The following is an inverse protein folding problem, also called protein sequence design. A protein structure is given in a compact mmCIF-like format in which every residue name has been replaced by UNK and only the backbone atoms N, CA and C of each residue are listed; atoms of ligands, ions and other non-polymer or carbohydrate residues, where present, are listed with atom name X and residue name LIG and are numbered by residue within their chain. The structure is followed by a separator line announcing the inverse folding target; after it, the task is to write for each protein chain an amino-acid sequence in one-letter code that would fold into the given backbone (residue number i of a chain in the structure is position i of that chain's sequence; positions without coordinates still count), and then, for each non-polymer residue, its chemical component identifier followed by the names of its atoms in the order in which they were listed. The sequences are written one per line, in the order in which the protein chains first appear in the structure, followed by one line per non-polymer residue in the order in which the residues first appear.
data_IF_083494905710
#
_entry.id   IF_083494905710
#
_cell.length_a   1.000
_cell.length_b   1.000
_cell.length_c   1.000
_cell.angle_alpha   90.00
_cell.angle_beta   90.00
_cell.angle_gamma   90.00
#
_symmetry.space_group_name_H-M   'P 1'
#
loop_
_entity.id
_entity.type
_entity.pdbx_description
1 polymer ?
#
# COMPACT_ATOMS: atom_id res chain seq x y z
N UNK A 1 -5.98 -24.81 -7.49
CA UNK A 1 -5.15 -24.24 -8.35
C UNK A 1 -4.32 -23.67 -7.71
N UNK A 2 -3.51 -23.82 -8.49
CA UNK A 2 -2.05 -23.25 -8.18
C UNK A 2 -1.35 -22.38 -8.86
N UNK A 3 -1.29 -20.83 -8.03
CA UNK A 3 -0.39 -20.00 -8.81
C UNK A 3 0.65 -19.75 -8.53
N UNK A 4 1.61 -20.02 -9.28
CA UNK A 4 2.93 -20.05 -9.07
C UNK A 4 3.58 -18.89 -9.08
N UNK A 5 2.76 -17.44 -8.63
CA UNK A 5 3.25 -16.43 -8.53
C UNK A 5 3.88 -16.33 -7.80
N UNK A 6 5.10 -15.67 -7.21
CA UNK A 6 5.60 -15.31 -6.17
C UNK A 6 6.02 -13.68 -5.33
N UNK A 7 5.42 -12.66 -7.01
CA UNK A 7 5.80 -11.58 -6.73
C UNK A 7 4.60 -10.80 -7.86
N UNK A 8 4.28 -9.50 -7.22
CA UNK A 8 3.66 -8.46 -8.65
C UNK A 8 3.98 -7.38 -8.09
N UNK A 9 3.67 -6.64 -9.33
CA UNK A 9 3.34 -5.20 -8.82
C UNK A 9 2.33 -4.75 -9.09
N UNK A 10 1.86 -4.01 -8.60
CA UNK A 10 0.11 -3.73 -8.30
C UNK A 10 -0.14 -2.25 -8.42
N UNK A 11 -0.64 -1.53 -9.54
CA UNK A 11 -0.43 -0.51 -9.93
C UNK A 11 -1.67 -0.12 -10.92
N UNK A 12 -2.60 1.05 -9.76
CA UNK A 12 -3.67 2.19 -9.87
C UNK A 12 -3.48 2.37 -11.37
N UNK A 13 -5.12 2.18 -11.54
CA UNK A 13 -5.31 2.55 -12.78
C UNK A 13 -4.93 3.89 -13.76
N UNK A 14 -5.32 5.02 -12.60
CA UNK A 14 -4.84 6.20 -12.80
C UNK A 14 -3.63 6.69 -13.19
N UNK A 15 -2.13 5.64 -12.71
CA UNK A 15 -0.98 6.21 -13.00
C UNK A 15 -0.20 5.69 -14.15
N UNK A 16 0.25 6.79 -14.66
CA UNK A 16 1.29 6.45 -16.07
C UNK A 16 2.81 6.35 -15.72
N UNK A 17 2.98 4.88 -16.07
CA UNK A 17 4.57 4.57 -16.14
C UNK A 17 5.32 5.31 -17.14
N UNK A 18 6.28 6.17 -16.72
CA UNK A 18 7.27 6.32 -17.47
C UNK A 18 8.29 5.70 -18.17
N UNK A 19 8.87 4.69 -17.20
CA UNK A 19 10.09 3.69 -17.36
C UNK A 19 9.63 2.95 -17.01
N UNK A 20 10.80 1.74 -17.56
CA UNK A 20 10.78 0.25 -17.08
C UNK A 20 10.53 -0.04 -15.82
N UNK A 21 9.65 -0.85 -15.92
CA UNK A 21 9.34 -1.32 -14.26
C UNK A 21 10.36 -2.25 -13.62
N UNK A 22 11.30 -2.48 -14.48
CA UNK A 22 12.77 -3.95 -14.44
C UNK A 22 13.25 -3.25 -12.77
N UNK A 23 13.54 -1.84 -12.80
CA UNK A 23 13.69 -1.01 -11.29
C UNK A 23 13.29 -1.29 -10.04
N UNK A 24 11.64 -1.51 -9.88
CA UNK A 24 11.14 -1.88 -9.17
C UNK A 24 11.04 -3.22 -8.83
N UNK A 25 11.06 -4.09 -9.77
CA UNK A 25 10.89 -5.67 -9.57
C UNK A 25 12.07 -5.97 -8.96
N UNK A 26 13.47 -5.27 -9.01
CA UNK A 26 14.13 -5.93 -8.91
C UNK A 26 14.47 -5.20 -7.54
N UNK A 27 14.17 -3.93 -7.15
CA UNK A 27 14.01 -3.71 -5.62
C UNK A 27 13.78 -5.03 -4.16
N UNK A 28 14.66 -4.59 -3.13
CA UNK A 28 15.19 -5.63 -2.44
C UNK A 28 14.24 -5.53 -1.36
N UNK A 29 13.02 -6.01 -1.01
CA UNK A 29 12.23 -6.16 -0.01
C UNK A 29 12.36 -6.16 1.43
N UNK A 30 14.03 -6.35 1.74
CA UNK A 30 14.23 -6.84 2.65
C UNK A 30 13.78 -7.87 4.18
N UNK A 31 12.97 -8.53 3.71
CA UNK A 31 12.08 -9.58 4.11
C UNK A 31 10.55 -9.09 4.57
N UNK A 32 10.17 -8.13 3.68
CA UNK A 32 8.97 -7.49 3.62
C UNK A 32 7.76 -7.78 2.77
N UNK A 33 6.73 -7.77 3.07
CA UNK A 33 5.34 -8.31 2.26
C UNK A 33 5.07 -6.73 1.45
N UNK A 34 5.82 -5.62 1.63
CA UNK A 34 5.10 -4.36 0.70
C UNK A 34 6.98 -3.79 0.57
N UNK A 35 6.62 -3.22 -0.55
CA UNK A 35 7.89 -2.52 -1.17
C UNK A 35 6.85 -1.08 -1.37
N UNK A 36 6.99 0.38 -1.49
CA UNK A 36 5.76 1.31 -1.15
C UNK A 36 6.74 2.52 -1.15
N UNK A 37 6.11 3.48 -1.65
CA UNK A 37 6.38 5.09 -1.05
C UNK A 37 5.68 5.62 0.09
N UNK A 38 6.21 5.88 0.89
CA UNK A 38 6.14 6.81 1.76
C UNK A 38 4.67 7.41 1.65
N UNK A 39 3.71 7.42 2.55
CA UNK A 39 2.55 8.14 2.30
C UNK A 39 2.55 9.54 2.98
N UNK A 40 2.29 10.94 2.63
CA UNK A 40 2.66 12.21 3.49
C UNK A 40 1.46 12.31 4.66
N UNK A 41 0.12 11.94 4.26
CA UNK A 41 -0.82 12.37 4.82
C UNK A 41 -1.10 11.16 5.93
N UNK A 42 -2.02 11.38 7.34
CA UNK A 42 -2.01 10.79 8.18
C UNK A 42 -3.70 10.46 7.90
N UNK A 43 -3.87 9.46 8.22
CA UNK A 43 -5.83 9.03 8.12
C UNK A 43 -6.22 8.97 9.62
N UNK A 44 -7.38 9.53 10.15
CA UNK A 44 -8.20 9.05 11.00
C UNK A 44 -8.98 8.39 10.84
N UNK A 45 -8.99 7.07 11.74
CA UNK A 45 -9.75 6.17 11.71
C UNK A 45 -11.01 6.08 12.98
N UNK A 46 -11.59 5.25 12.65
CA UNK A 46 -13.10 5.08 14.14
C UNK A 46 -12.81 3.28 14.06
N UNK A 47 -12.39 2.68 15.09
CA UNK A 47 -12.67 1.32 14.96
C UNK A 47 -13.05 0.86 16.87
N UNK A 48 -13.97 0.25 16.69
CA UNK A 48 -14.08 -0.27 18.13
C UNK A 48 -15.03 1.01 18.99
N UNK A 49 -15.29 1.68 18.68
CA UNK A 49 -15.88 3.08 19.17
C UNK A 49 -14.57 3.97 19.79
N UNK A 50 -13.72 3.67 18.81
CA UNK A 50 -12.44 4.85 19.72
C UNK A 50 -11.69 4.76 18.26
N UNK A 51 -10.99 6.22 18.21
CA UNK A 51 -10.71 7.27 17.10
C UNK A 51 -8.78 6.79 17.04
N UNK A 52 -8.36 6.54 16.10
CA UNK A 52 -6.84 5.89 16.11
C UNK A 52 -6.98 7.14 14.91
N UNK A 53 -5.04 7.75 15.02
CA UNK A 53 -4.35 8.34 13.79
C UNK A 53 -3.67 7.20 13.64
N UNK A 54 -3.51 6.50 12.28
CA UNK A 54 -2.84 5.84 11.57
C UNK A 54 -1.54 6.60 10.42
N UNK A 55 -0.75 6.16 11.61
CA UNK A 55 0.77 7.25 10.87
C UNK A 55 1.84 5.97 10.22
N UNK A 56 3.27 6.52 9.76
CA UNK A 56 4.02 5.49 9.07
C UNK A 56 3.37 4.97 7.91
N UNK A 57 2.30 5.46 6.84
CA UNK A 57 1.55 5.39 5.98
C UNK A 57 2.30 4.72 4.78
N UNK A 58 2.01 3.89 4.09
CA UNK A 58 2.40 3.96 2.50
C UNK A 58 1.50 4.36 1.42
N UNK A 59 2.03 4.86 0.26
CA UNK A 59 0.65 5.13 -1.15
C UNK A 59 0.81 3.79 -1.63
N UNK A 60 -0.85 3.36 -1.79
CA UNK A 60 -0.99 2.28 -1.83
C UNK A 60 -1.21 2.40 -3.73
N UNK A 61 -0.69 3.51 -4.61
CA UNK A 61 -1.06 3.08 -5.93
C UNK A 61 -0.28 2.27 -6.78
N UNK A 62 1.21 2.75 -5.83
CA UNK A 62 1.82 1.64 -6.95
C UNK A 62 3.04 0.52 -5.88
N UNK A 63 2.61 -0.73 -5.85
CA UNK A 63 3.31 -1.19 -4.67
C UNK A 63 4.06 -2.78 -5.55
N UNK A 64 5.12 -3.53 -4.86
CA UNK A 64 5.66 -4.35 -4.94
C UNK A 64 5.39 -5.43 -3.63
N UNK A 65 4.29 -6.41 -4.28
CA UNK A 65 3.67 -7.13 -3.43
C UNK A 65 4.47 -8.83 -3.07
N UNK A 66 4.95 -9.02 -1.97
CA UNK A 66 5.39 -10.49 -2.02
C UNK A 66 4.11 -11.67 -1.34
N UNK A 67 3.60 -11.87 -2.62
CA UNK A 67 2.80 -12.99 -2.80
C UNK A 67 2.44 -14.51 -1.50
N UNK A 68 3.85 -14.58 -2.11
CA UNK A 68 4.41 -15.99 -0.50
C UNK A 68 4.02 -15.24 0.75
N UNK A 69 3.92 -14.05 1.40
CA UNK A 69 3.83 -13.98 2.58
C UNK A 69 2.30 -13.42 2.55
N UNK A 70 1.21 -13.32 1.64
CA UNK A 70 0.21 -13.36 1.55
C UNK A 70 -1.16 -14.24 2.16
N UNK A 71 -0.58 -15.60 1.54
CA UNK A 71 -0.87 -16.76 1.34
C UNK A 71 -0.64 -17.30 3.05
N UNK A 72 0.38 -17.12 3.67
CA UNK A 72 0.76 -17.53 4.75
C UNK A 72 0.30 -17.56 5.95
N UNK A 73 -0.18 -15.61 6.15
CA UNK A 73 -0.78 -15.45 7.59
C UNK A 73 -2.28 -14.98 7.67
N UNK A 74 -2.99 -15.74 7.22
CA UNK A 74 -4.53 -15.19 7.28
C UNK A 74 -4.57 -14.04 6.91
N UNK A 75 -4.30 -12.86 5.64
CA UNK A 75 -3.56 -11.94 5.93
C UNK A 75 -5.50 -11.38 4.43
N UNK A 76 -5.73 -12.13 4.06
CA UNK A 76 -7.26 -12.42 3.44
C UNK A 76 -8.62 -11.57 4.40
N UNK A 77 -8.61 -12.92 5.84
CA UNK A 77 -8.98 -12.72 6.78
C UNK A 77 -9.45 -11.55 7.31
N UNK A 78 -7.96 -10.65 7.85
CA UNK A 78 -8.05 -10.03 8.02
C UNK A 78 -8.35 -8.81 7.54
N UNK A 79 -8.35 -8.50 6.33
CA UNK A 79 -8.63 -7.55 5.14
C UNK A 79 -9.97 -7.64 5.08
N UNK A 80 -11.18 -8.74 4.81
CA UNK A 80 -12.51 -9.05 4.97
C UNK A 80 -12.78 -8.50 6.48
N UNK A 81 -11.98 -8.65 7.78
CA UNK A 81 -13.00 -7.97 8.82
C UNK A 81 -12.84 -6.98 9.09
N UNK A 82 -11.68 -6.42 8.44
CA UNK A 82 -11.71 -4.47 8.52
C UNK A 82 -12.23 -3.78 7.92
N UNK A 83 -12.84 -4.91 6.26
CA UNK A 83 -13.88 -4.20 5.61
C UNK A 83 -14.94 -3.90 5.74
N UNK A 84 -15.21 -4.67 7.26
CA UNK A 84 -16.81 -4.91 7.74
C UNK A 84 -16.60 -3.73 8.82
N UNK A 85 -15.52 -3.89 9.76
CA UNK A 85 -15.60 -2.91 10.70
C UNK A 85 -15.28 -1.65 10.93
N UNK A 86 -14.44 -1.13 10.17
CA UNK A 86 -13.78 -0.33 9.98
C UNK A 86 -14.41 1.04 9.69
N UNK A 87 -14.70 2.17 10.22
CA UNK A 87 -15.03 3.53 9.79
C UNK A 87 -13.90 4.40 9.27
N UNK A 88 -14.04 5.05 8.60
CA UNK A 88 -13.22 6.57 8.07
C UNK A 88 -13.45 7.63 8.16
N UNK A 89 -13.21 8.51 8.60
CA UNK A 89 -13.74 9.81 8.93
C UNK A 89 -13.19 10.86 8.12
N UNK A 90 -12.32 10.20 7.80
CA UNK A 90 -11.90 11.50 6.56
C UNK A 90 -11.46 11.00 5.12
N UNK A 91 -12.17 11.83 3.89
CA UNK A 91 -12.32 11.68 2.50
C UNK A 91 -11.31 11.55 1.61
N UNK A 92 -10.26 12.48 2.25
CA UNK A 92 -9.19 12.21 1.46
C UNK A 92 -8.32 10.94 1.61
N UNK A 93 -8.38 10.07 2.16
CA UNK A 93 -7.97 8.54 2.38
C UNK A 93 -8.59 7.76 1.98
N UNK A 94 -8.51 6.53 0.83
CA UNK A 94 -9.82 5.72 0.67
C UNK A 94 -9.70 3.77 1.83
N UNK A 95 -10.48 3.52 1.87
CA UNK A 95 -11.09 2.89 2.95
C UNK A 95 -10.03 1.44 2.64
N UNK A 96 -9.66 1.33 1.20
CA UNK A 96 -8.60 0.54 0.85
C UNK A 96 -7.30 0.80 1.12
N UNK A 97 -7.03 1.86 1.00
CA UNK A 97 -5.31 2.15 1.60
C UNK A 97 -4.83 2.16 2.80
N UNK A 98 -6.17 2.37 3.55
CA UNK A 98 -6.28 2.57 5.55
C UNK A 98 -6.29 0.63 5.29
N UNK A 99 -7.12 0.26 5.46
CA UNK A 99 -6.91 -1.30 5.65
C UNK A 99 -6.04 -1.99 5.38
N UNK A 100 -4.88 -1.84 4.18
CA UNK A 100 -3.54 -2.12 3.67
C UNK A 100 -2.72 -1.89 4.30
N UNK A 101 -2.53 -0.20 4.88
CA UNK A 101 -1.47 0.20 5.83
C UNK A 101 -2.17 -0.55 7.31
N UNK A 102 -3.21 -0.83 7.75
CA UNK A 102 -3.22 -1.44 9.50
C UNK A 102 -2.56 -2.75 9.00
N UNK A 103 -3.09 -3.65 7.65
CA UNK A 103 -2.79 -5.13 7.52
C UNK A 103 -1.05 -5.21 7.67
N UNK A 104 -0.46 -4.30 6.75
CA UNK A 104 1.16 -4.13 6.52
C UNK A 104 1.86 -3.47 7.54
N UNK A 105 1.22 -3.05 8.77
CA UNK A 105 1.83 -2.09 9.38
C UNK A 105 3.11 -2.53 10.13
N UNK A 106 4.19 -1.86 9.94
CA UNK A 106 5.78 -2.78 10.05
C UNK A 106 5.86 -3.24 9.22
N UNK A 107 5.53 -4.06 8.31
CA UNK A 107 6.14 -4.78 6.80
C UNK A 107 5.80 -4.62 5.62
N UNK A 108 6.65 -3.38 5.83
CA UNK A 108 6.90 -2.57 4.56
C UNK A 108 7.64 -1.60 4.54
N UNK A 109 8.60 -1.69 2.66
CA UNK A 109 9.73 -1.11 2.59
C UNK A 109 9.44 0.31 1.76
N UNK A 110 10.21 1.58 2.75
CA UNK A 110 9.57 2.83 1.88
C UNK A 110 11.11 2.64 0.98
N UNK A 111 10.68 3.52 -0.17
CA UNK A 111 11.44 3.54 -1.17
C UNK A 111 11.41 4.82 -2.17
N UNK A 112 12.36 5.01 -3.22
CA UNK A 112 12.23 6.64 -3.43
C UNK A 112 11.02 6.88 -3.99
N UNK A 113 10.06 8.05 -4.02
CA UNK A 113 9.41 9.01 -4.00
C UNK A 113 9.29 9.20 -6.08
N UNK A 114 10.44 8.92 -6.24
CA UNK A 114 10.41 8.46 -7.84
C UNK A 114 9.22 7.40 -8.40
N UNK A 115 9.21 6.65 -7.65
CA UNK A 115 8.85 5.25 -7.97
C UNK A 115 6.73 5.95 -7.84
N UNK A 116 6.24 6.79 -7.31
CA UNK A 116 4.74 6.97 -7.30
C UNK A 116 5.27 8.62 -6.75
N UNK A 117 5.39 9.43 -8.11
CA UNK A 117 4.78 10.79 -7.87
C UNK A 117 3.25 11.03 -8.40
N UNK A 118 3.02 12.04 -7.27
CA UNK A 118 1.95 12.72 -6.95
C UNK A 118 1.77 13.71 -7.62
N UNK A 119 0.57 14.00 -8.48
CA UNK A 119 -0.06 14.37 -9.85
C UNK A 119 0.00 16.04 -9.90
N UNK A 120 0.67 16.63 -8.65
CA UNK A 120 0.74 17.85 -8.29
C UNK A 120 2.07 18.30 -8.12
N UNK A 121 2.91 17.29 -7.64
CA UNK A 121 4.44 17.49 -8.02
C UNK A 121 4.86 17.19 -9.33
N UNK A 122 4.22 16.41 -9.99
CA UNK A 122 4.06 16.30 -11.53
C UNK A 122 4.32 17.19 -12.51
N UNK A 123 2.92 17.88 -11.97
CA UNK A 123 2.74 18.93 -12.94
C UNK A 123 3.44 20.29 -12.89
N UNK A 124 4.27 20.48 -11.46
CA UNK A 124 5.23 21.37 -11.49
C UNK A 124 6.64 21.44 -12.17
N UNK A 125 6.71 20.35 -12.90
CA UNK A 125 7.97 19.67 -13.15
C UNK A 125 7.43 19.59 -14.71
N UNK A 126 6.77 19.81 -15.27
CA UNK A 126 5.94 19.95 -16.99
C UNK A 126 6.59 21.12 -16.97
#
# INVERSE_FOLDING_TARGET
KHINIKKCILINSKIIARDSLNQMWNLDSKGRTIVAVAEQEMAKINFMNREFMLENCFENSVLVINLKHIFKNNILDKISFLEKTIFIDNNLVSKESVIMNIVFYGNWKNISSRYNTHSNLYLDKM
#
